data_IF_615504813145
#
_entry.id   IF_615504813145
#
_cell.length_a   1.000
_cell.length_b   1.000
_cell.length_c   1.000
_cell.angle_alpha   90.00
_cell.angle_beta   90.00
_cell.angle_gamma   90.00
#
_symmetry.space_group_name_H-M   'P 1'
#
loop_
_entity.id
_entity.type
_entity.pdbx_description
1 polymer ?
#
# COMPACT_ATOMS: atom_id res chain seq x y z
N UNK A 1 -120.40 -55.44 16.07
CA UNK A 1 -119.96 -54.15 16.49
C UNK A 1 -118.31 -54.00 16.46
N UNK A 2 -117.93 -53.07 15.63
CA UNK A 2 -118.07 -52.00 14.43
C UNK A 2 -116.66 -51.24 13.98
N UNK A 3 -117.42 -51.52 12.45
CA UNK A 3 -116.51 -50.47 11.57
C UNK A 3 -115.00 -50.86 11.13
N UNK A 4 -114.81 -50.44 10.06
CA UNK A 4 -113.36 -49.72 9.75
C UNK A 4 -113.26 -48.58 9.41
N UNK A 5 -112.65 -47.26 9.28
CA UNK A 5 -112.23 -47.31 8.04
C UNK A 5 -110.24 -47.23 7.37
N UNK A 6 -110.41 -47.34 6.74
CA UNK A 6 -109.33 -46.20 5.57
C UNK A 6 -109.08 -44.80 5.06
N UNK A 7 -107.60 -44.51 5.16
CA UNK A 7 -107.07 -43.46 4.35
C UNK A 7 -105.73 -43.54 3.95
N UNK A 8 -104.91 -43.81 2.80
CA UNK A 8 -104.92 -43.24 1.49
C UNK A 8 -104.07 -42.08 1.57
N UNK A 9 -102.61 -42.17 0.73
CA UNK A 9 -102.28 -41.91 -0.26
C UNK A 9 -100.37 -40.93 0.00
N UNK A 10 -99.79 -40.87 -0.79
CA UNK A 10 -98.20 -40.79 -0.27
C UNK A 10 -97.60 -39.90 -0.26
N UNK A 11 -96.48 -39.47 -0.37
CA UNK A 11 -95.68 -38.25 -0.98
C UNK A 11 -94.32 -38.75 -0.59
N UNK A 12 -92.75 -38.79 -1.52
CA UNK A 12 -92.73 -38.17 -2.24
C UNK A 12 -91.37 -38.20 -1.46
N UNK A 13 -90.34 -38.96 -2.26
CA UNK A 13 -88.87 -38.87 -2.00
C UNK A 13 -88.50 -38.12 -3.31
N UNK A 14 -88.34 -36.82 -2.41
CA UNK A 14 -87.53 -35.81 -3.23
C UNK A 14 -86.09 -36.64 -3.59
N UNK A 15 -85.45 -36.55 -5.01
CA UNK A 15 -84.26 -37.02 -5.00
C UNK A 15 -83.50 -35.83 -4.81
N UNK A 16 -82.25 -35.89 -4.02
CA UNK A 16 -81.58 -34.52 -3.28
C UNK A 16 -80.70 -34.44 -5.02
N UNK A 17 -80.75 -33.54 -5.46
CA UNK A 17 -79.77 -32.78 -6.62
C UNK A 17 -78.23 -32.70 -5.70
N UNK A 18 -77.14 -33.26 -6.19
CA UNK A 18 -75.95 -32.79 -5.60
C UNK A 18 -75.87 -31.47 -6.23
N UNK A 19 -75.68 -30.49 -4.65
CA UNK A 19 -75.07 -28.96 -5.24
C UNK A 19 -74.00 -29.01 -5.99
N UNK A 20 -73.94 -28.27 -6.81
CA UNK A 20 -72.39 -28.63 -7.83
C UNK A 20 -71.73 -27.50 -6.34
N UNK A 21 -70.62 -28.11 -5.84
CA UNK A 21 -69.34 -27.54 -5.02
C UNK A 21 -68.73 -27.22 -6.40
N UNK A 22 -68.59 -25.66 -6.03
CA UNK A 22 -68.39 -24.56 -6.94
C UNK A 22 -66.29 -24.72 -6.50
N UNK A 23 -66.14 -25.55 -7.91
CA UNK A 23 -64.65 -25.95 -7.96
C UNK A 23 -64.25 -24.26 -7.69
N UNK A 24 -63.43 -24.20 -6.70
CA UNK A 24 -62.44 -23.25 -6.24
C UNK A 24 -61.43 -23.20 -7.68
N UNK A 25 -60.63 -22.77 -8.10
CA UNK A 25 -60.08 -22.87 -9.73
C UNK A 25 -58.99 -22.34 -8.29
N UNK A 26 -58.07 -23.49 -7.78
CA UNK A 26 -56.89 -23.63 -7.18
C UNK A 26 -56.26 -22.87 -8.37
N UNK A 27 -55.96 -21.54 -8.57
CA UNK A 27 -54.82 -20.92 -9.46
C UNK A 27 -53.48 -21.93 -8.81
N UNK A 28 -53.42 -22.87 -9.56
CA UNK A 28 -51.49 -23.32 -9.66
C UNK A 28 -50.84 -22.79 -10.61
N UNK A 29 -49.91 -22.42 -10.10
CA UNK A 29 -48.64 -21.76 -11.40
C UNK A 29 -48.79 -22.93 -12.68
N UNK A 30 -49.11 -21.92 -14.04
CA UNK A 30 -48.68 -22.96 -15.29
C UNK A 30 -46.89 -22.83 -15.64
N UNK A 31 -46.97 -24.03 -15.94
CA UNK A 31 -45.49 -24.45 -16.42
C UNK A 31 -44.87 -22.95 -16.99
N UNK A 32 -45.33 -22.17 -17.76
CA UNK A 32 -44.81 -21.52 -18.33
C UNK A 32 -44.62 -20.02 -17.15
N UNK A 33 -45.19 -20.11 -16.26
CA UNK A 33 -44.68 -18.93 -15.39
C UNK A 33 -43.47 -19.59 -14.49
N UNK A 34 -43.67 -20.46 -14.10
CA UNK A 34 -42.29 -21.38 -13.52
C UNK A 34 -41.15 -21.21 -14.32
N UNK A 35 -41.83 -21.72 -15.58
CA UNK A 35 -39.92 -21.41 -16.44
C UNK A 35 -39.59 -20.06 -16.74
N UNK A 36 -40.83 -18.74 -16.37
CA UNK A 36 -40.09 -17.60 -16.81
C UNK A 36 -39.59 -17.25 -15.69
N UNK A 37 -40.18 -17.36 -14.54
CA UNK A 37 -39.42 -17.23 -12.91
C UNK A 37 -37.98 -17.60 -13.23
N UNK A 38 -37.65 -19.22 -13.81
CA UNK A 38 -36.44 -20.01 -13.01
C UNK A 38 -35.67 -18.76 -14.37
N UNK A 39 -35.65 -18.60 -15.31
CA UNK A 39 -35.45 -18.19 -16.80
C UNK A 39 -34.74 -16.52 -16.19
N UNK A 40 -35.70 -15.39 -15.10
CA UNK A 40 -35.23 -14.67 -14.83
C UNK A 40 -34.11 -14.86 -13.56
N UNK A 41 -34.49 -15.59 -12.65
CA UNK A 41 -33.72 -15.86 -11.54
C UNK A 41 -32.60 -16.26 -12.32
N UNK A 42 -31.75 -17.47 -13.10
CA UNK A 42 -30.71 -17.94 -13.77
C UNK A 42 -29.99 -16.46 -14.11
N UNK A 43 -30.57 -15.68 -14.87
CA UNK A 43 -30.17 -14.91 -15.43
C UNK A 43 -29.95 -13.67 -14.36
N UNK A 44 -30.47 -12.99 -13.41
CA UNK A 44 -29.78 -12.88 -12.33
C UNK A 44 -28.57 -12.57 -11.35
N UNK A 45 -28.74 -14.33 -11.02
CA UNK A 45 -27.49 -14.87 -10.59
C UNK A 45 -26.40 -15.00 -11.41
N UNK A 46 -26.28 -15.35 -12.41
CA UNK A 46 -25.44 -15.18 -13.53
C UNK A 46 -24.71 -13.53 -13.74
N UNK A 47 -25.74 -12.49 -13.95
CA UNK A 47 -25.17 -10.91 -13.40
C UNK A 47 -24.82 -10.62 -12.58
N UNK A 48 -24.73 -11.21 -11.31
CA UNK A 48 -24.35 -10.98 -10.01
C UNK A 48 -22.68 -11.48 -9.63
N UNK A 49 -23.17 -12.77 -10.00
CA UNK A 49 -21.53 -13.66 -10.11
C UNK A 49 -20.78 -13.47 -11.02
N UNK A 50 -21.07 -12.67 -12.02
CA UNK A 50 -20.80 -12.23 -13.07
C UNK A 50 -19.54 -10.51 -12.77
N UNK A 51 -19.97 -9.62 -12.10
CA UNK A 51 -19.59 -8.60 -11.62
C UNK A 51 -19.12 -9.07 -10.27
N UNK A 52 -19.51 -9.44 -9.18
CA UNK A 52 -18.30 -9.73 -7.94
C UNK A 52 -17.36 -9.87 -8.43
N UNK A 53 -16.68 -10.49 -9.18
CA UNK A 53 -14.91 -10.41 -9.23
C UNK A 53 -14.16 -8.88 -9.27
N UNK A 54 -14.87 -8.63 -10.09
CA UNK A 54 -14.67 -6.98 -10.15
C UNK A 54 -14.69 -6.35 -9.04
N UNK A 55 -16.05 -6.10 -8.43
CA UNK A 55 -16.43 -5.75 -7.18
C UNK A 55 -15.38 -5.63 -6.36
N UNK A 56 -14.81 -7.16 -6.39
CA UNK A 56 -14.03 -7.54 -5.36
C UNK A 56 -12.11 -7.13 -5.38
N UNK A 57 -11.80 -7.05 -6.79
CA UNK A 57 -10.90 -6.68 -7.30
C UNK A 57 -10.74 -5.00 -6.56
N UNK A 58 -11.82 -4.22 -6.89
CA UNK A 58 -11.99 -2.56 -6.67
C UNK A 58 -11.62 -2.07 -5.39
N UNK A 59 -12.61 -3.28 -4.57
CA UNK A 59 -12.52 -3.30 -3.20
C UNK A 59 -10.62 -3.65 -2.57
N UNK A 60 -10.49 -4.47 -2.99
CA UNK A 60 -8.90 -4.31 -2.76
C UNK A 60 -7.77 -3.78 -2.98
N UNK A 61 -8.17 -2.89 -4.32
CA UNK A 61 -7.10 -1.73 -4.99
C UNK A 61 -7.52 -0.40 -3.94
N UNK A 62 -8.64 -0.21 -4.15
CA UNK A 62 -8.85 0.82 -3.01
C UNK A 62 -8.27 1.03 -2.05
N UNK A 63 -8.39 -0.71 -1.31
CA UNK A 63 -7.41 -0.73 0.27
C UNK A 63 -6.12 -0.41 0.08
N UNK A 64 -5.44 -0.90 -0.90
CA UNK A 64 -4.09 -0.92 -1.30
C UNK A 64 -3.79 0.56 -1.14
N UNK A 65 -4.61 0.89 -2.30
CA UNK A 65 -4.33 2.65 -2.31
C UNK A 65 -4.01 3.47 -1.00
N UNK A 66 -5.22 3.36 -0.14
CA UNK A 66 -5.58 3.67 1.13
C UNK A 66 -3.68 3.67 2.12
N UNK A 67 -4.31 2.16 2.04
CA UNK A 67 -2.37 1.91 3.04
C UNK A 67 -1.29 2.42 2.01
N UNK A 68 -0.82 2.58 1.06
CA UNK A 68 0.18 3.00 0.65
C UNK A 68 0.36 4.55 0.54
N UNK A 69 -0.80 5.62 0.59
CA UNK A 69 -1.25 6.64 1.34
C UNK A 69 -0.93 7.28 2.79
N UNK A 70 -1.26 6.37 3.47
CA UNK A 70 -1.21 6.44 4.93
C UNK A 70 0.21 6.11 5.58
N UNK A 71 0.56 4.94 5.03
CA UNK A 71 2.00 4.61 5.20
C UNK A 71 2.90 5.46 4.88
N UNK A 72 3.01 6.01 3.52
CA UNK A 72 4.04 6.98 2.74
C UNK A 72 3.75 8.32 3.79
N UNK A 73 3.16 8.50 4.52
CA UNK A 73 3.24 9.78 5.20
C UNK A 73 3.89 9.22 6.37
N UNK A 74 3.24 8.13 7.03
CA UNK A 74 3.84 7.67 8.21
C UNK A 74 5.13 7.47 8.06
N UNK A 75 6.24 7.01 6.84
CA UNK A 75 7.38 6.49 7.21
C UNK A 75 8.34 8.04 6.41
N UNK A 76 6.92 8.83 5.75
CA UNK A 76 7.64 10.35 5.74
C UNK A 76 8.30 11.15 6.82
N UNK A 77 7.43 10.86 7.73
CA UNK A 77 7.34 11.67 9.25
C UNK A 77 8.35 10.94 10.04
N UNK A 78 8.45 9.69 10.00
CA UNK A 78 9.41 8.76 10.55
C UNK A 78 11.04 9.04 10.58
N UNK A 79 10.94 9.79 8.96
CA UNK A 79 12.12 10.22 8.28
C UNK A 79 12.44 11.83 9.43
N UNK A 80 11.63 12.40 8.82
CA UNK A 80 11.60 13.84 9.23
C UNK A 80 11.54 14.00 10.90
N UNK A 81 11.43 13.03 11.65
CA UNK A 81 11.04 13.64 13.03
C UNK A 81 12.60 12.49 13.67
N UNK A 82 13.01 12.31 12.98
CA UNK A 82 14.34 11.43 13.82
C UNK A 82 13.84 9.89 14.33
N UNK A 83 14.31 8.72 14.31
CA UNK A 83 13.40 7.19 14.80
C UNK A 83 13.44 7.07 15.56
N UNK A 84 12.86 7.95 16.67
CA UNK A 84 12.77 7.61 18.48
C UNK A 84 11.48 6.93 18.15
N UNK A 85 11.33 5.77 19.10
CA UNK A 85 10.33 4.74 19.14
C UNK A 85 9.75 3.88 18.08
N UNK A 86 10.47 3.77 16.93
CA UNK A 86 10.51 3.04 15.51
C UNK A 86 11.03 2.04 15.76
N UNK A 87 11.27 1.50 16.94
CA UNK A 87 11.90 0.02 16.87
C UNK A 87 10.79 -1.00 16.30
N UNK A 88 9.66 -0.80 15.87
CA UNK A 88 8.51 -1.95 15.70
C UNK A 88 8.53 -1.87 14.47
N UNK A 89 9.10 -0.81 13.39
CA UNK A 89 9.43 -1.21 11.90
C UNK A 89 10.24 -2.16 11.74
N UNK A 90 10.99 -2.72 12.37
CA UNK A 90 11.80 -4.13 12.49
C UNK A 90 10.75 -5.24 11.98
N UNK A 91 9.49 -5.50 12.36
CA UNK A 91 8.58 -5.90 12.32
C UNK A 91 7.74 -6.15 10.59
N UNK A 92 8.25 -5.39 10.24
CA UNK A 92 7.26 -4.89 9.10
C UNK A 92 8.49 -4.55 7.52
N UNK A 93 9.30 -4.09 8.08
CA UNK A 93 10.62 -4.34 7.12
C UNK A 93 10.97 -5.71 6.57
N UNK A 94 10.81 -6.13 5.50
CA UNK A 94 11.67 -7.46 5.49
C UNK A 94 13.09 -6.87 4.95
N UNK A 95 13.43 -6.20 4.12
CA UNK A 95 14.60 -6.38 3.33
C UNK A 95 14.97 -5.05 3.14
N UNK A 96 16.23 -4.67 3.08
CA UNK A 96 16.69 -2.85 2.51
C UNK A 96 17.65 -3.65 1.75
N UNK A 97 18.00 -3.18 0.05
CA UNK A 97 18.81 -3.19 -0.38
C UNK A 97 19.21 -2.04 -0.92
N UNK A 98 20.96 -1.59 -0.75
CA UNK A 98 21.35 -0.49 -1.23
C UNK A 98 22.03 -1.19 -2.61
N UNK A 99 22.05 -0.72 -3.20
CA UNK A 99 23.20 -0.77 -4.39
C UNK A 99 23.44 0.20 -5.18
N UNK A 100 25.14 0.34 -4.86
CA UNK A 100 25.47 1.11 -5.37
C UNK A 100 26.45 1.27 -7.23
N UNK A 101 26.46 2.23 -7.59
CA UNK A 101 27.43 1.57 -9.48
C UNK A 101 28.37 0.63 -9.24
N UNK A 102 28.16 -0.66 -9.25
CA UNK A 102 29.01 -1.73 -9.38
C UNK A 102 30.22 -1.73 -8.67
N UNK A 103 30.67 -3.40 -7.71
CA UNK A 103 29.69 -4.51 -7.44
C UNK A 103 29.10 -4.47 -6.15
N UNK A 104 28.93 -3.61 -5.22
CA UNK A 104 28.37 -3.84 -3.83
C UNK A 104 27.43 -3.64 -4.23
N UNK A 105 26.60 -4.47 -3.78
CA UNK A 105 25.13 -4.10 -3.21
C UNK A 105 25.04 -5.00 -1.69
N UNK A 106 24.79 -4.43 -0.82
CA UNK A 106 24.44 -4.04 0.37
C UNK A 106 23.14 -4.49 1.14
N UNK A 107 22.69 -5.90 1.56
CA UNK A 107 21.34 -5.98 2.18
C UNK A 107 21.27 -6.40 3.52
N UNK A 108 20.34 -5.71 3.88
CA UNK A 108 19.89 -5.85 5.28
C UNK A 108 18.52 -6.33 5.68
N UNK A 109 18.25 -7.29 6.60
CA UNK A 109 17.13 -8.64 6.17
C UNK A 109 17.18 -8.24 7.81
N UNK A 110 15.28 -8.27 7.95
CA UNK A 110 14.68 -9.18 9.30
C UNK A 110 15.20 -10.39 9.53
N UNK A 111 15.44 -10.94 10.80
CA UNK A 111 16.03 -12.38 11.40
C UNK A 111 15.22 -13.02 10.57
N UNK A 112 14.16 -13.34 10.05
CA UNK A 112 13.20 -14.12 9.63
C UNK A 112 14.10 -14.38 8.28
N UNK A 113 13.88 -12.90 7.18
CA UNK A 113 14.37 -12.63 5.58
C UNK A 113 15.59 -13.12 6.12
N UNK A 114 16.97 -13.27 6.95
CA UNK A 114 18.06 -13.75 6.50
C UNK A 114 18.32 -14.92 7.19
N UNK A 115 17.43 -15.91 7.58
CA UNK A 115 17.49 -17.23 7.15
C UNK A 115 17.72 -17.78 5.44
N UNK A 116 17.05 -17.01 4.36
CA UNK A 116 17.04 -16.75 3.10
C UNK A 116 17.93 -16.39 2.52
N UNK A 117 19.02 -15.53 3.26
CA UNK A 117 20.29 -14.56 3.07
C UNK A 117 20.99 -14.33 3.66
N UNK A 118 21.72 -15.16 3.78
CA UNK A 118 22.81 -15.45 4.96
C UNK A 118 23.66 -14.30 4.93
N UNK A 119 24.02 -13.81 4.12
CA UNK A 119 25.22 -12.70 4.22
C UNK A 119 24.98 -11.55 4.41
N UNK A 120 23.44 -11.44 4.32
CA UNK A 120 22.58 -9.94 4.91
C UNK A 120 22.76 -9.25 6.24
N UNK A 121 23.19 -8.30 6.40
CA UNK A 121 23.18 -7.40 7.81
C UNK A 121 22.13 -7.76 8.61
N UNK A 122 21.82 -7.59 9.59
CA UNK A 122 20.49 -7.50 10.71
C UNK A 122 19.69 -6.24 10.47
N UNK A 123 18.76 -6.11 10.41
CA UNK A 123 17.67 -5.02 10.83
C UNK A 123 17.39 -5.08 12.45
N UNK A 124 18.11 -4.23 13.05
CA UNK A 124 17.78 -4.59 14.67
C UNK A 124 17.06 -3.59 15.54
N UNK A 125 16.91 -2.70 15.15
CA UNK A 125 15.81 -1.18 15.41
C UNK A 125 15.79 -0.06 14.35
N UNK A 126 14.36 0.31 14.57
CA UNK A 126 14.13 1.25 14.12
C UNK A 126 15.09 2.44 13.35
N UNK A 127 16.17 2.65 14.30
CA UNK A 127 17.54 3.93 13.86
C UNK A 127 18.43 2.99 12.77
N UNK A 128 18.29 2.22 13.00
CA UNK A 128 18.64 1.70 11.68
C UNK A 128 18.13 1.53 9.96
N UNK A 129 16.81 1.30 10.08
CA UNK A 129 16.21 1.34 9.35
C UNK A 129 16.29 2.99 8.79
N UNK A 130 15.85 3.42 9.48
CA UNK A 130 15.78 5.20 9.05
C UNK A 130 16.97 5.55 8.38
N UNK A 131 18.13 5.33 8.95
CA UNK A 131 19.57 5.76 9.14
C UNK A 131 19.68 4.88 7.36
N UNK A 132 19.41 3.52 6.81
CA UNK A 132 19.41 3.72 5.82
C UNK A 132 18.86 3.76 4.69
N UNK A 133 17.73 4.11 4.88
CA UNK A 133 16.39 5.04 4.13
C UNK A 133 16.96 6.27 3.79
N UNK A 134 17.89 7.03 4.83
CA UNK A 134 18.36 8.43 4.60
C UNK A 134 19.36 8.60 3.88
N UNK A 135 20.30 7.62 3.70
CA UNK A 135 21.50 7.54 2.34
C UNK A 135 20.85 8.26 1.12
N UNK A 136 22.50 9.38 0.97
CA UNK A 136 22.12 10.29 0.06
C UNK A 136 22.08 9.51 -1.17
N UNK A 137 21.78 9.89 -2.17
CA UNK A 137 21.45 9.44 -3.75
C UNK A 137 23.24 9.41 -4.09
N UNK A 138 23.98 10.20 -3.93
CA UNK A 138 25.31 10.77 -4.10
C UNK A 138 26.27 11.12 -3.29
N UNK A 139 27.40 9.92 -3.37
CA UNK A 139 28.38 10.07 -2.64
C UNK A 139 29.04 11.57 -2.41
N UNK A 140 29.69 12.35 -1.55
CA UNK A 140 30.75 13.46 -1.47
C UNK A 140 31.19 13.79 -2.86
N UNK A 141 31.29 12.70 -3.32
CA UNK A 141 32.43 13.21 -4.91
C UNK A 141 31.68 13.31 -5.72
N UNK A 142 30.49 12.64 -5.82
CA UNK A 142 29.22 13.01 -6.29
C UNK A 142 29.82 11.68 -7.67
N UNK A 143 30.25 10.68 -7.88
CA UNK A 143 30.99 9.47 -8.64
C UNK A 143 30.25 8.35 -8.09
N UNK A 144 29.66 7.94 -7.23
CA UNK A 144 28.64 6.68 -6.95
C UNK A 144 27.21 7.17 -6.75
N UNK A 145 26.50 6.59 -7.84
CA UNK A 145 24.18 6.52 -7.62
C UNK A 145 24.52 5.71 -6.23
N UNK A 146 23.82 5.80 -5.07
CA UNK A 146 22.84 5.01 -4.73
C UNK A 146 21.68 4.43 -4.39
N UNK A 147 21.20 3.69 -4.61
CA UNK A 147 19.39 3.38 -4.63
C UNK A 147 19.41 2.66 -3.67
N UNK A 148 18.52 3.16 -3.06
CA UNK A 148 18.07 2.24 -1.88
C UNK A 148 16.35 1.67 -1.89
N UNK A 149 16.05 0.51 -1.65
CA UNK A 149 15.21 -0.10 -2.33
C UNK A 149 14.54 -0.95 -1.24
N UNK A 150 13.62 -0.77 -0.40
CA UNK A 150 12.96 -1.67 0.72
C UNK A 150 11.71 -2.56 0.74
N UNK A 151 11.79 -3.55 0.95
CA UNK A 151 10.44 -4.51 0.74
C UNK A 151 9.70 -4.27 2.38
N UNK A 152 8.54 -3.35 2.59
CA UNK A 152 7.70 -3.48 3.53
C UNK A 152 6.45 -4.30 3.46
N UNK A 153 5.97 -5.00 4.53
CA UNK A 153 4.94 -5.63 4.74
C UNK A 153 3.86 -4.15 5.58
N UNK A 154 2.67 -4.26 5.10
CA UNK A 154 1.68 -3.25 5.17
C UNK A 154 1.37 -3.14 6.90
N UNK A 155 1.96 -2.01 7.26
CA UNK A 155 2.16 -1.74 8.78
C UNK A 155 0.27 -1.77 9.24
N UNK A 156 -0.53 -0.78 8.50
CA UNK A 156 -2.00 -0.49 8.40
C UNK A 156 -2.71 -1.60 7.87
N UNK A 157 -2.36 -2.94 8.31
CA UNK A 157 -3.20 -4.10 7.12
C UNK A 157 -4.03 -4.62 8.99
N UNK A 158 -5.01 -5.45 8.36
CA UNK A 158 -6.33 -6.47 9.15
C UNK A 158 -5.65 -6.98 9.97
N UNK A 159 -5.92 -7.27 11.22
CA UNK A 159 -5.40 -7.83 12.24
C UNK A 159 -5.15 -9.53 11.74
N UNK A 160 -5.91 -10.55 10.70
CA UNK A 160 -5.54 -11.45 9.85
C UNK A 160 -4.60 -11.39 9.18
N UNK A 161 -4.06 -10.61 8.66
CA UNK A 161 -2.92 -10.27 7.89
C UNK A 161 -1.39 -10.45 8.67
N UNK A 162 -1.82 -9.77 9.67
CA UNK A 162 -0.62 -9.24 10.80
C UNK A 162 -0.16 -10.89 11.42
N UNK A 163 -0.94 -11.91 11.49
CA UNK A 163 -0.18 -12.74 12.04
C UNK A 163 0.53 -13.61 11.40
N UNK A 164 1.68 -14.50 12.42
CA UNK A 164 2.80 -14.75 11.80
C UNK A 164 2.99 -15.94 10.90
N UNK A 165 1.67 -16.57 10.82
CA UNK A 165 1.27 -17.38 9.77
C UNK A 165 0.92 -16.94 8.42
N UNK A 166 0.04 -15.95 8.25
CA UNK A 166 0.12 -15.18 7.23
C UNK A 166 0.71 -14.28 6.30
N UNK A 167 2.29 -14.32 6.93
CA UNK A 167 2.88 -13.18 6.14
C UNK A 167 3.46 -13.34 4.97
N UNK A 168 3.09 -14.54 4.61
CA UNK A 168 3.31 -14.87 2.82
C UNK A 168 2.00 -14.14 1.90
N UNK A 169 0.76 -13.62 2.62
CA UNK A 169 -0.30 -13.56 1.91
C UNK A 169 -0.59 -11.99 2.50
N UNK A 170 0.06 -11.22 3.17
CA UNK A 170 -0.17 -10.15 3.35
C UNK A 170 0.53 -9.01 2.85
N UNK A 171 -0.21 -8.18 2.53
CA UNK A 171 -0.07 -6.92 1.04
C UNK A 171 1.20 -6.41 1.20
N UNK A 172 2.30 -6.17 0.53
CA UNK A 172 3.56 -6.01 0.81
C UNK A 172 3.96 -4.96 -0.61
N UNK A 173 4.69 -3.61 -0.15
CA UNK A 173 4.85 -2.71 -0.99
C UNK A 173 6.18 -2.74 -1.07
N UNK A 174 6.59 -2.18 -2.19
CA UNK A 174 8.22 -1.73 -2.47
C UNK A 174 8.64 -0.12 -1.81
N UNK A 175 9.03 0.35 -0.85
CA UNK A 175 9.75 1.75 -0.74
C UNK A 175 10.77 1.96 -1.42
N UNK A 176 11.15 2.71 -2.48
CA UNK A 176 12.15 3.77 -2.80
C UNK A 176 12.83 4.84 -2.00
N UNK A 177 14.28 4.61 -1.63
CA UNK A 177 13.99 6.22 -0.79
C UNK A 177 15.36 6.88 -1.99
N UNK A 178 14.86 8.35 -2.01
CA UNK A 178 16.24 9.07 -2.75
C UNK A 178 16.06 10.49 -2.05
N UNK A 179 17.51 10.84 -1.52
CA UNK A 179 17.86 11.64 -0.78
C UNK A 179 19.06 12.86 -1.53
N UNK A 180 18.14 14.04 -1.95
CA UNK A 180 19.25 14.52 -3.24
C UNK A 180 19.41 16.23 -2.64
N UNK A 181 20.76 16.16 -2.85
CA UNK A 181 20.64 17.96 -1.96
C UNK A 181 20.31 18.82 -2.39
N UNK A 182 19.23 19.44 -1.92
CA UNK A 182 18.74 20.98 -2.19
C UNK A 182 18.99 21.60 -3.17
N UNK A 183 18.64 22.16 -4.23
CA UNK A 183 18.72 22.48 -5.22
C UNK A 183 17.79 24.00 -5.62
N UNK A 184 17.66 25.21 -5.19
CA UNK A 184 16.87 26.02 -5.76
C UNK A 184 17.10 26.68 -6.68
N UNK A 185 18.26 26.79 -6.69
CA UNK A 185 18.95 28.19 -7.59
C UNK A 185 19.29 27.50 -8.90
N UNK A 186 18.84 28.11 -10.05
CA UNK A 186 19.46 27.73 -11.27
C UNK A 186 20.83 28.09 -11.58
N UNK A 187 21.60 26.73 -12.29
CA UNK A 187 22.95 27.34 -12.57
C UNK A 187 23.55 28.49 -13.32
N UNK A 188 22.49 29.07 -13.89
CA UNK A 188 22.55 30.40 -14.67
C UNK A 188 23.05 31.72 -13.51
N UNK A 189 22.25 31.63 -11.99
CA UNK A 189 21.90 32.40 -11.09
C UNK A 189 23.51 32.11 -10.41
N UNK A 190 23.91 31.36 -10.11
CA UNK A 190 24.96 31.02 -9.26
C UNK A 190 26.21 30.80 -9.96
N UNK A 191 26.23 31.22 -11.47
CA UNK A 191 27.56 31.03 -12.03
C UNK A 191 28.20 32.36 -12.40
N UNK A 192 28.95 32.57 -11.46
CA UNK A 192 29.74 33.51 -11.38
C UNK A 192 31.07 33.87 -12.70
N UNK A 193 31.07 32.78 -13.02
CA UNK A 193 32.18 32.45 -13.80
C UNK A 193 31.37 32.83 -15.33
N UNK A 194 30.41 32.87 -15.42
CA UNK A 194 29.80 32.79 -17.07
C UNK A 194 30.31 34.33 -17.52
N UNK A 195 30.70 34.58 -19.02
CA UNK A 195 30.54 35.87 -19.78
C UNK A 195 29.38 36.18 -20.87
N UNK A 196 29.45 37.46 -21.13
CA UNK A 196 29.60 38.92 -20.36
C UNK A 196 29.12 38.64 -19.17
N UNK A 197 29.82 39.35 -18.08
CA UNK A 197 29.09 39.46 -16.92
C UNK A 197 29.26 40.97 -16.30
N UNK A 198 28.70 42.34 -15.94
CA UNK A 198 29.29 43.29 -14.93
C UNK A 198 29.66 43.28 -13.77
N UNK A 199 30.55 43.62 -13.26
CA UNK A 199 30.92 43.44 -12.00
C UNK A 199 30.06 43.60 -11.15
N UNK A 200 28.59 44.47 -10.82
CA UNK A 200 27.81 43.88 -10.14
C UNK A 200 26.77 42.49 -9.85
N UNK A 201 26.99 42.06 -11.58
CA UNK A 201 26.52 40.76 -11.81
C UNK A 201 27.26 39.86 -10.90
N UNK A 202 28.44 39.88 -10.88
CA UNK A 202 29.58 38.53 -10.76
C UNK A 202 29.55 39.42 -9.11
N UNK A 203 29.58 40.25 -8.32
CA UNK A 203 29.13 39.74 -6.78
C UNK A 203 27.64 39.49 -6.42
N UNK A 204 26.57 40.11 -7.01
CA UNK A 204 25.35 39.21 -6.70
C UNK A 204 25.20 37.39 -6.54
N UNK A 205 26.48 36.92 -8.05
CA UNK A 205 26.07 35.88 -8.29
C UNK A 205 26.92 34.63 -7.39
N UNK A 206 27.87 35.83 -6.81
CA UNK A 206 28.95 34.88 -6.32
C UNK A 206 28.55 34.66 -4.59
N UNK A 207 27.72 35.87 -4.27
CA UNK A 207 26.97 35.94 -3.03
C UNK A 207 26.47 34.46 -3.19
N UNK A 208 25.39 34.56 -4.11
CA UNK A 208 24.32 33.54 -4.45
C UNK A 208 24.73 32.15 -4.20
N UNK A 209 25.95 32.12 -4.84
CA UNK A 209 26.22 30.67 -5.03
C UNK A 209 27.44 30.38 -3.23
N UNK A 210 27.82 31.11 -2.64
CA UNK A 210 27.67 30.93 -1.26
C UNK A 210 26.95 30.54 -0.80
N UNK A 211 25.53 30.70 -0.42
CA UNK A 211 24.15 30.55 -0.72
C UNK A 211 23.66 29.50 -0.56
N UNK A 212 23.87 28.88 -1.70
CA UNK A 212 23.44 27.92 -2.62
C UNK A 212 24.25 26.78 -2.02
N UNK A 213 25.42 27.02 -1.89
CA UNK A 213 26.15 25.70 -1.06
C UNK A 213 26.11 25.36 0.21
N UNK A 214 25.65 26.14 0.79
CA UNK A 214 25.35 26.12 2.29
C UNK A 214 24.06 25.72 2.31
N UNK A 215 22.88 25.81 1.29
CA UNK A 215 21.80 24.94 1.66
C UNK A 215 21.40 23.88 1.02
N UNK A 216 22.91 23.55 0.06
CA UNK A 216 22.89 21.96 -0.54
C UNK A 216 23.37 21.09 0.64
N UNK A 217 23.98 21.73 1.68
CA UNK A 217 24.54 20.97 2.26
C UNK A 217 24.36 20.11 3.63
N UNK A 218 22.94 21.35 4.17
CA UNK A 218 22.27 21.69 5.13
C UNK A 218 20.78 20.65 4.84
N UNK A 219 20.55 20.81 3.66
CA UNK A 219 19.00 20.65 3.49
C UNK A 219 19.25 19.22 2.05
N UNK A 220 17.94 18.60 2.53
CA UNK A 220 18.33 17.44 1.25
C UNK A 220 16.22 17.45 0.89
N UNK A 221 15.75 17.43 -0.40
CA UNK A 221 15.24 16.95 -0.33
C UNK A 221 15.23 15.01 -0.64
N UNK A 222 13.85 14.62 0.38
CA UNK A 222 13.51 13.25 0.22
C UNK A 222 12.84 13.03 -0.60
N UNK A 223 12.86 12.15 -1.49
CA UNK A 223 11.70 11.70 -2.12
C UNK A 223 11.61 9.47 -1.61
N UNK A 224 10.40 9.77 -1.36
CA UNK A 224 9.71 8.15 -0.88
C UNK A 224 9.19 8.06 -1.97
N UNK A 225 9.21 7.03 -3.10
CA UNK A 225 8.28 6.11 -3.69
C UNK A 225 8.37 5.01 -3.36
N UNK A 226 6.29 4.47 -3.52
CA UNK A 226 6.05 3.59 -2.36
C UNK A 226 4.81 3.10 -3.91
N UNK A 227 4.98 1.48 -3.98
CA UNK A 227 5.07 0.78 -4.90
C UNK A 227 4.46 -0.66 -4.61
N UNK A 228 3.02 -1.08 -4.99
CA UNK A 228 2.74 -2.52 -4.29
C UNK A 228 1.42 -2.71 -5.52
N UNK A 229 1.00 -4.13 -5.30
CA UNK A 229 1.45 -4.97 -4.41
C UNK A 229 3.26 -5.42 -4.98
N UNK A 230 4.01 -6.42 -4.22
CA UNK A 230 4.96 -7.27 -4.14
C UNK A 230 4.62 -8.66 -4.29
N UNK A 231 4.99 -9.25 -5.61
CA UNK A 231 4.40 -10.39 -5.97
C UNK A 231 6.00 -11.60 -6.01
N UNK A 232 6.09 -12.60 -5.01
CA UNK A 232 7.19 -13.17 -5.40
C UNK A 232 7.28 -14.42 -7.12
N UNK A 233 8.56 -13.73 -7.50
CA UNK A 233 8.96 -14.30 -8.87
C UNK A 233 9.82 -14.97 -8.65
N UNK A 234 10.37 -16.50 -8.09
CA UNK A 234 11.22 -17.30 -7.83
C UNK A 234 12.58 -16.34 -6.83
N UNK A 235 13.89 -16.55 -7.30
CA UNK A 235 14.47 -15.63 -6.44
C UNK A 235 14.46 -14.53 -6.32
N UNK A 236 13.72 -13.41 -6.61
CA UNK A 236 12.87 -12.09 -7.06
C UNK A 236 11.55 -11.41 -7.23
N UNK A 237 11.20 -9.94 -6.85
CA UNK A 237 10.17 -10.06 -6.52
C UNK A 237 9.63 -9.17 -7.80
N UNK A 238 7.93 -9.36 -8.11
CA UNK A 238 7.69 -8.39 -9.14
C UNK A 238 6.96 -7.51 -8.49
N UNK A 239 6.92 -6.07 -8.74
CA UNK A 239 6.61 -5.26 -8.27
C UNK A 239 4.99 -4.19 -9.68
N UNK A 240 4.30 -4.58 -8.69
CA UNK A 240 3.06 -4.08 -9.42
C UNK A 240 2.25 -2.36 -9.18
N UNK A 241 1.40 -2.31 -9.01
CA UNK A 241 0.67 -0.93 -9.31
C UNK A 241 1.32 -0.09 -9.51
N UNK A 242 0.63 1.23 -9.12
CA UNK A 242 0.97 2.67 -9.67
C UNK A 242 1.77 3.19 -8.62
N UNK A 243 3.16 3.77 -9.11
CA UNK A 243 3.95 4.17 -7.94
C UNK A 243 3.79 5.63 -7.61
N UNK A 244 3.16 5.40 -6.02
CA UNK A 244 3.06 7.00 -5.36
C UNK A 244 4.47 7.55 -4.89
N UNK A 245 5.06 8.68 -5.47
CA UNK A 245 5.95 9.58 -4.71
C UNK A 245 5.81 10.71 -3.78
N UNK A 246 5.83 10.42 -2.57
CA UNK A 246 5.74 11.54 -1.32
C UNK A 246 7.23 12.22 -1.26
N UNK A 247 7.18 13.44 -1.02
CA UNK A 247 8.25 14.77 -0.82
C UNK A 247 8.29 15.71 0.21
N UNK A 248 9.38 15.74 0.90
CA UNK A 248 9.82 16.17 1.80
C UNK A 248 10.98 16.71 1.80
N UNK A 249 11.02 18.29 2.11
CA UNK A 249 12.85 18.70 2.54
C UNK A 249 12.88 18.42 4.27
N UNK A 250 14.20 17.59 4.19
CA UNK A 250 15.16 17.07 5.79
C UNK A 250 16.01 18.39 5.92
N UNK A 251 16.08 18.76 7.11
CA UNK A 251 17.12 19.27 7.45
C UNK A 251 18.41 18.42 8.41
N UNK A 252 19.33 18.46 7.95
CA UNK A 252 20.26 17.31 8.81
C UNK A 252 22.04 17.71 8.61
N UNK A 253 22.72 17.05 8.86
CA UNK A 253 23.95 16.86 8.04
C UNK A 253 25.14 15.84 7.59
N UNK A 254 25.54 15.40 6.80
CA UNK A 254 26.07 14.05 6.81
C UNK A 254 27.40 13.94 7.57
N UNK A 255 27.02 13.28 8.68
CA UNK A 255 28.40 13.51 9.44
C UNK A 255 29.62 12.88 9.10
N UNK A 256 30.53 12.90 9.60
CA UNK A 256 31.92 12.40 9.14
C UNK A 256 32.07 10.66 9.49
N UNK A 257 31.35 9.71 7.87
CA UNK A 257 31.73 8.22 8.20
C UNK A 257 31.42 8.02 9.54
N UNK A 258 30.63 6.84 9.45
CA UNK A 258 30.52 5.66 10.13
C UNK A 258 31.08 4.62 9.68
N UNK A 259 32.69 4.03 9.54
CA UNK A 259 32.75 3.19 8.77
C UNK A 259 32.23 3.63 7.13
N UNK A 260 32.33 2.65 6.45
CA UNK A 260 32.16 2.68 4.57
C UNK A 260 30.58 3.83 4.68
N UNK A 261 29.91 3.86 5.04
CA UNK A 261 28.70 4.57 4.73
C UNK A 261 28.40 5.90 5.30
N UNK A 262 28.11 7.00 4.37
CA UNK A 262 27.75 8.34 4.43
C UNK A 262 26.40 8.48 4.98
N UNK A 263 26.27 8.66 5.94
CA UNK A 263 24.67 8.57 6.46
C UNK A 263 23.94 10.25 6.47
N UNK A 264 22.81 10.66 6.06
CA UNK A 264 22.20 11.82 6.60
C UNK A 264 21.61 11.95 7.93
N UNK A 265 21.86 12.43 8.76
CA UNK A 265 21.69 12.95 10.35
C UNK A 265 20.50 14.01 10.07
N UNK A 266 19.34 13.83 10.11
CA UNK A 266 18.37 14.59 10.29
C UNK A 266 18.66 15.59 12.14
N UNK A 267 18.29 16.71 11.89
CA UNK A 267 18.79 17.36 12.68
C UNK A 267 18.10 17.01 14.26
N UNK A 268 17.44 16.29 14.46
CA UNK A 268 16.68 15.59 15.45
C UNK A 268 17.24 14.30 16.24
N UNK A 269 18.67 13.69 15.26
CA UNK A 269 19.32 12.48 15.99
C UNK A 269 20.41 12.74 17.00
N UNK A 270 19.58 12.25 18.20
CA UNK A 270 20.86 11.95 19.37
C UNK A 270 21.82 11.01 19.63
N UNK A 271 22.64 11.39 19.13
CA UNK A 271 23.92 10.18 19.57
C UNK A 271 23.54 9.53 20.47
N UNK A 272 22.86 8.13 21.15
CA UNK A 272 23.33 7.56 22.19
C UNK A 272 24.48 6.86 22.25
N UNK A 273 25.65 7.96 22.74
CA UNK A 273 27.02 7.58 22.73
C UNK A 273 26.50 6.55 23.94
N UNK A 274 26.71 5.31 23.90
CA UNK A 274 26.95 4.55 24.93
C UNK A 274 28.11 4.54 25.78
N UNK A 275 28.41 5.20 26.69
CA UNK A 275 29.67 5.04 27.59
C UNK A 275 30.41 4.07 27.91
#
# INVERSE_FOLDING_TARGET
MTFAPEKSNPAGEEPMTPSPRAKGRNAAFTMVEIALCLGVIAFALVAIIGVLPTGVRVQRDNREDTIINQEGLLLLEAIRSGSQGLDYLTNYFDTITISNSSPAVAVFASPEAQKNIPSAGLLTNGYQIVSLLTLPKYNQDRTFTNHVFARVRAITGSAVEKSQSARDIAFAYQVVSEVVPLSVHPPDTTNYLASPLSPQEILTRSNLWRVARHEGINFFELRLTLQGPVIPKGTNYDVLGTPKTFRTLIAGSIPKRLGNATLIWPSTFLQLTNN
#
